data_IF_724218347468
#
_entry.id   IF_724218347468
#
_cell.length_a   1.000
_cell.length_b   1.000
_cell.length_c   1.000
_cell.angle_alpha   90.00
_cell.angle_beta   90.00
_cell.angle_gamma   90.00
#
_symmetry.space_group_name_H-M   'P 1'
#
loop_
_entity.id
_entity.type
_entity.pdbx_description
1 polymer ?
#
# COMPACT_ATOMS: atom_id res chain seq x y z
N UNK A 1 -50.08 -12.90 -5.84
CA UNK A 1 -48.62 -12.57 -5.69
C UNK A 1 -47.99 -13.67 -5.70
N UNK A 2 -47.13 -13.93 -6.85
CA UNK A 2 -46.20 -14.68 -6.99
C UNK A 2 -45.02 -14.80 -6.36
N UNK A 3 -44.62 -15.50 -5.54
CA UNK A 3 -43.44 -15.62 -4.80
C UNK A 3 -42.15 -15.44 -5.85
N UNK A 4 -41.22 -14.08 -5.39
CA UNK A 4 -39.53 -14.37 -5.85
C UNK A 4 -39.13 -15.44 -6.33
N UNK A 5 -38.84 -16.23 -7.49
CA UNK A 5 -37.85 -17.39 -7.48
C UNK A 5 -36.32 -16.58 -7.40
N UNK A 6 -36.33 -16.77 -6.07
CA UNK A 6 -34.75 -17.12 -4.88
C UNK A 6 -34.38 -18.43 -5.10
N UNK A 7 -33.80 -18.66 -6.41
CA UNK A 7 -32.51 -19.68 -6.82
C UNK A 7 -31.55 -18.78 -6.68
N UNK A 8 -30.84 -18.93 -5.86
CA UNK A 8 -29.13 -18.61 -5.42
C UNK A 8 -28.96 -20.00 -6.37
N UNK A 9 -27.93 -19.42 -7.33
CA UNK A 9 -27.23 -20.27 -8.61
C UNK A 9 -25.84 -19.44 -8.23
N UNK A 10 -24.84 -20.98 -9.11
CA UNK A 10 -23.62 -20.74 -8.93
C UNK A 10 -23.51 -19.48 -10.37
N UNK A 11 -24.39 -19.10 -10.74
CA UNK A 11 -24.22 -17.81 -11.60
C UNK A 11 -24.21 -16.52 -11.47
N UNK A 12 -24.33 -16.43 -9.95
CA UNK A 12 -24.98 -15.66 -8.78
C UNK A 12 -23.22 -15.07 -8.04
N UNK A 13 -22.20 -16.32 -7.88
CA UNK A 13 -21.02 -16.65 -7.70
C UNK A 13 -20.31 -14.99 -8.36
N UNK A 14 -19.45 -14.31 -8.04
CA UNK A 14 -18.50 -13.36 -8.38
C UNK A 14 -16.94 -13.81 -7.52
N UNK A 15 -15.85 -14.34 -8.30
CA UNK A 15 -14.84 -14.57 -7.73
C UNK A 15 -13.80 -13.04 -8.27
N UNK A 16 -13.39 -11.99 -7.12
CA UNK A 16 -12.79 -10.82 -7.37
C UNK A 16 -11.63 -11.27 -7.06
N UNK A 17 -11.05 -10.79 -8.26
CA UNK A 17 -9.07 -10.94 -7.85
C UNK A 17 -8.28 -9.79 -6.94
N UNK A 18 -7.24 -10.15 -6.36
CA UNK A 18 -6.93 -8.91 -5.97
C UNK A 18 -7.32 -7.50 -5.39
N UNK A 19 -6.95 -6.52 -6.12
CA UNK A 19 -7.55 -5.21 -5.14
C UNK A 19 -8.68 -4.44 -5.93
N UNK A 20 -9.26 -5.64 -7.24
CA UNK A 20 -10.55 -5.22 -7.55
C UNK A 20 -11.60 -5.41 -6.22
N UNK A 21 -11.46 -6.58 -5.52
CA UNK A 21 -12.65 -6.87 -4.39
C UNK A 21 -12.36 -5.70 -3.56
N UNK A 22 -10.91 -4.90 -2.81
CA UNK A 22 -10.98 -3.72 -2.30
C UNK A 22 -11.88 -2.55 -2.59
N UNK A 23 -12.12 -2.62 -4.11
CA UNK A 23 -12.66 -1.30 -4.70
C UNK A 23 -14.15 -1.39 -4.77
N UNK A 24 -14.56 -2.55 -4.91
CA UNK A 24 -16.14 -3.43 -5.22
C UNK A 24 -17.02 -3.55 -3.83
N UNK A 25 -15.71 -3.43 -2.07
CA UNK A 25 -16.52 -3.83 -0.98
C UNK A 25 -15.80 -3.03 -0.31
N UNK A 26 -15.13 -1.39 -0.22
CA UNK A 26 -14.31 -0.82 0.59
C UNK A 26 -14.93 -1.08 2.12
N UNK A 27 -16.05 -0.90 2.53
CA UNK A 27 -16.60 -1.42 3.57
C UNK A 27 -16.18 -2.54 4.77
N UNK A 28 -15.60 -3.77 3.87
CA UNK A 28 -15.35 -4.82 4.32
C UNK A 28 -13.62 -4.81 5.04
N UNK A 29 -13.03 -3.60 4.65
CA UNK A 29 -11.54 -3.68 4.84
C UNK A 29 -11.16 -1.76 5.35
N UNK A 30 -12.05 -0.96 5.22
CA UNK A 30 -11.69 0.03 5.78
C UNK A 30 -12.98 0.69 6.67
N UNK A 31 -13.95 -0.15 6.31
CA UNK A 31 -15.26 0.05 7.60
C UNK A 31 -16.63 1.18 6.92
N UNK A 32 -15.96 1.69 5.93
CA UNK A 32 -17.20 2.07 5.12
C UNK A 32 -16.84 3.23 3.77
N UNK A 33 -17.31 4.11 3.39
CA UNK A 33 -16.94 5.08 2.11
C UNK A 33 -17.03 6.42 2.86
N UNK A 34 -17.26 7.22 4.11
CA UNK A 34 -17.38 8.26 4.49
C UNK A 34 -15.89 8.65 5.33
N UNK A 35 -16.08 9.93 5.91
CA UNK A 35 -14.84 10.34 6.48
C UNK A 35 -13.90 9.39 7.72
N UNK A 36 -14.42 8.28 8.44
CA UNK A 36 -13.63 7.70 8.63
C UNK A 36 -13.01 6.68 8.02
N UNK A 37 -13.25 6.39 6.75
CA UNK A 37 -12.91 5.32 6.11
C UNK A 37 -11.29 5.88 5.35
N UNK A 38 -11.55 6.95 5.39
CA UNK A 38 -10.57 8.43 5.01
C UNK A 38 -9.33 8.44 5.75
N UNK A 39 -9.85 8.25 7.21
CA UNK A 39 -8.89 8.36 7.88
C UNK A 39 -8.24 6.47 8.23
N UNK A 40 -9.03 6.38 7.84
CA UNK A 40 -8.45 4.77 8.35
C UNK A 40 -7.02 4.70 6.67
N UNK A 41 -7.46 5.03 5.85
CA UNK A 41 -6.16 5.23 5.15
C UNK A 41 -5.09 5.92 5.47
N UNK A 42 -5.34 7.02 6.18
CA UNK A 42 -4.00 7.56 6.65
C UNK A 42 -3.54 6.96 7.96
N UNK A 43 -4.17 6.00 8.65
CA UNK A 43 -3.58 5.46 9.47
C UNK A 43 -2.93 3.86 9.07
N UNK A 44 -3.61 3.31 7.90
CA UNK A 44 -2.52 2.22 7.37
C UNK A 44 -1.19 2.90 6.74
N UNK A 45 -0.91 3.54 6.41
CA UNK A 45 0.55 4.56 5.93
C UNK A 45 1.25 5.05 7.63
N UNK A 46 0.96 5.22 8.58
CA UNK A 46 1.29 5.77 9.65
C UNK A 46 1.74 4.60 10.77
N UNK A 47 0.74 3.58 10.46
CA UNK A 47 1.21 2.15 11.05
C UNK A 47 2.30 1.64 10.53
N UNK A 48 2.63 1.49 9.12
CA UNK A 48 3.76 1.06 8.24
C UNK A 48 5.16 1.99 9.08
N UNK A 49 5.02 3.28 9.01
CA UNK A 49 5.99 3.85 9.98
C UNK A 49 6.24 3.68 11.18
N UNK A 50 5.08 3.42 11.98
CA UNK A 50 5.42 3.54 13.01
C UNK A 50 6.14 1.79 13.43
N UNK A 51 5.54 1.21 12.54
CA UNK A 51 6.22 -0.66 12.71
C UNK A 51 7.86 0.00 12.33
N UNK A 52 8.50 0.60 11.58
CA UNK A 52 9.74 0.86 11.45
C UNK A 52 10.28 1.61 12.68
N UNK A 53 9.22 2.50 13.57
CA UNK A 53 9.87 3.00 14.73
C UNK A 53 9.83 1.80 15.78
N UNK A 54 8.95 1.16 16.24
CA UNK A 54 9.19 0.25 16.77
C UNK A 54 10.21 -1.07 16.54
N UNK A 55 10.45 -1.18 15.32
CA UNK A 55 11.49 -2.21 15.24
C UNK A 55 13.03 -1.37 15.37
N UNK A 56 13.14 -0.45 15.66
CA UNK A 56 14.34 0.91 16.04
C UNK A 56 15.00 1.28 14.72
N UNK A 57 14.28 1.20 13.37
CA UNK A 57 15.09 1.66 12.41
C UNK A 57 14.70 3.48 12.01
N UNK A 58 13.37 3.81 12.60
CA UNK A 58 12.86 5.27 12.28
C UNK A 58 12.51 6.18 13.54
N UNK A 59 12.91 7.04 13.52
CA UNK A 59 12.46 8.22 14.64
C UNK A 59 11.86 9.29 14.16
N UNK A 60 11.32 9.87 12.96
CA UNK A 60 10.52 10.35 12.43
C UNK A 60 9.84 9.95 11.68
N UNK A 61 8.37 10.35 12.18
CA UNK A 61 7.38 10.44 11.19
C UNK A 61 6.62 12.02 11.05
N UNK A 62 6.54 12.14 9.17
CA UNK A 62 5.73 13.10 8.86
C UNK A 62 4.77 12.97 8.21
N UNK A 63 3.07 13.33 9.00
CA UNK A 63 2.36 13.52 8.09
C UNK A 63 1.47 14.80 7.75
N UNK A 64 1.08 14.78 6.06
CA UNK A 64 1.09 16.13 5.72
C UNK A 64 -0.33 15.69 4.75
N UNK A 65 -1.16 17.01 4.91
CA UNK A 65 -2.64 16.90 3.83
C UNK A 65 -2.41 18.08 3.51
N UNK A 66 -2.59 17.50 2.12
CA UNK A 66 -2.48 18.86 0.68
C UNK A 66 -3.73 19.39 0.69
N UNK A 67 -3.99 20.49 0.37
CA UNK A 67 -4.81 21.47 -0.33
C UNK A 67 -6.05 20.74 -1.22
N UNK A 68 -5.50 19.47 -1.93
CA UNK A 68 -6.02 18.79 -2.93
C UNK A 68 -6.71 18.05 -2.53
N UNK A 69 -6.55 17.78 -1.06
CA UNK A 69 -7.36 16.58 -0.56
C UNK A 69 -5.85 15.40 -0.54
N UNK A 70 -5.12 15.20 -0.70
CA UNK A 70 -3.95 14.38 -1.03
C UNK A 70 -3.46 14.28 0.54
N UNK A 71 -3.18 12.66 0.70
CA UNK A 71 -2.05 12.99 1.65
C UNK A 71 -0.63 12.34 1.70
N UNK A 72 0.46 12.86 2.37
CA UNK A 72 1.56 12.44 2.50
C UNK A 72 1.92 11.58 3.92
N UNK A 73 2.55 10.57 4.18
CA UNK A 73 3.06 10.52 5.00
C UNK A 73 4.73 9.29 4.38
N UNK A 74 5.63 10.17 5.29
CA UNK A 74 6.69 10.22 5.49
C UNK A 74 7.44 9.38 6.62
N UNK A 75 8.32 8.09 6.76
CA UNK A 75 9.49 8.50 7.80
C UNK A 75 10.95 8.10 7.32
N UNK A 76 11.77 8.03 8.33
CA UNK A 76 12.91 7.65 7.97
C UNK A 76 13.68 6.42 8.60
N UNK A 77 12.69 5.53 8.19
CA UNK A 77 13.34 4.19 8.47
C UNK A 77 13.70 3.37 7.33
N UNK A 78 13.90 2.15 7.17
CA UNK A 78 14.83 1.22 6.26
C UNK A 78 14.40 1.53 4.45
N UNK A 79 13.07 1.89 4.56
CA UNK A 79 12.64 2.36 3.66
C UNK A 79 12.23 0.92 2.72
N UNK A 80 11.19 0.33 2.08
CA UNK A 80 10.55 -0.40 1.55
C UNK A 80 11.80 -1.07 0.95
N UNK A 81 11.85 -2.56 0.46
CA UNK A 81 12.16 -3.22 -0.35
C UNK A 81 11.80 -2.85 -1.95
N UNK A 82 12.94 -2.85 -2.72
CA UNK A 82 13.14 -1.92 -3.95
C UNK A 82 13.57 -3.46 -4.85
N UNK A 83 14.34 -4.50 -4.22
CA UNK A 83 14.99 -5.48 -5.27
C UNK A 83 14.02 -6.48 -6.00
N UNK A 84 14.10 -7.10 -6.62
CA UNK A 84 13.21 -8.04 -7.35
C UNK A 84 12.91 -9.11 -6.31
N UNK A 85 11.97 -9.41 -6.53
CA UNK A 85 11.00 -10.95 -5.95
C UNK A 85 11.83 -12.26 -6.20
N UNK A 86 12.38 -13.01 -5.53
CA UNK A 86 12.73 -14.28 -5.82
C UNK A 86 11.47 -15.22 -5.16
N UNK A 87 10.90 -16.15 -6.35
CA UNK A 87 10.21 -16.66 -5.35
C UNK A 87 9.48 -17.18 -7.01
N UNK A 88 9.09 -18.87 -6.04
CA UNK A 88 7.86 -19.99 -6.89
C UNK A 88 7.07 -19.87 -7.39
N UNK A 89 6.31 -18.81 -7.34
CA UNK A 89 5.13 -17.94 -8.23
C UNK A 89 5.59 -17.33 -8.99
N UNK A 90 5.70 -17.86 -10.34
CA UNK A 90 5.79 -16.86 -11.76
C UNK A 90 5.19 -15.99 -11.76
N UNK A 91 4.04 -15.58 -10.97
CA UNK A 91 3.11 -14.03 -10.76
C UNK A 91 3.95 -12.62 -10.16
N UNK A 92 4.68 -13.15 -9.41
CA UNK A 92 5.64 -12.75 -8.48
C UNK A 92 7.19 -12.54 -8.42
N UNK A 93 7.43 -13.32 -9.18
CA UNK A 93 9.16 -13.68 -9.54
C UNK A 93 9.70 -12.86 -10.45
N UNK A 94 10.48 -12.03 -9.80
CA UNK A 94 11.60 -10.94 -11.16
C UNK A 94 10.71 -9.74 -10.54
N UNK A 95 9.19 -9.34 -10.11
CA UNK A 95 8.86 -8.32 -10.10
C UNK A 95 9.23 -7.28 -8.76
N UNK A 96 9.52 -5.75 -8.70
CA UNK A 96 10.43 -5.12 -8.03
C UNK A 96 9.12 -5.56 -6.31
N UNK A 97 9.77 -5.75 -5.45
CA UNK A 97 9.11 -6.11 -3.95
C UNK A 97 7.95 -5.12 -3.77
N UNK A 98 8.86 -3.73 -4.04
CA UNK A 98 7.56 -2.42 -3.74
C UNK A 98 6.24 -3.14 -4.32
N UNK A 99 6.52 -2.98 -5.87
CA UNK A 99 5.08 -3.63 -6.51
C UNK A 99 4.26 -4.58 -5.63
N UNK A 100 4.95 -5.90 -5.44
CA UNK A 100 4.46 -7.04 -4.99
C UNK A 100 3.36 -6.53 -3.58
N UNK A 101 4.50 -5.96 -2.90
CA UNK A 101 3.79 -5.71 -1.20
C UNK A 101 2.22 -4.02 -1.85
N UNK A 102 2.46 -3.34 -2.55
CA UNK A 102 1.64 -2.44 -2.61
C UNK A 102 0.66 -3.03 -3.82
N UNK A 103 0.23 -4.52 -4.26
CA UNK A 103 -0.46 -4.79 -5.96
C UNK A 103 -1.40 -6.39 -4.97
N UNK A 104 -0.35 -7.07 -4.44
CA UNK A 104 -0.47 -8.69 -4.25
C UNK A 104 -1.57 -8.57 -2.49
N UNK A 105 -2.44 -8.93 -2.60
CA UNK A 105 -2.78 -9.72 -1.16
C UNK A 105 -2.27 -10.59 -0.39
N UNK A 106 -2.09 -10.28 0.82
CA UNK A 106 -0.84 -11.22 1.52
C UNK A 106 -0.11 -11.23 1.24
N UNK A 107 0.94 -10.29 0.92
CA UNK A 107 2.22 -10.08 0.28
C UNK A 107 2.85 -8.88 1.50
N UNK A 108 3.92 -9.54 1.84
CA UNK A 108 4.57 -7.88 2.75
C UNK A 108 5.35 -8.87 3.97
N UNK A 109 6.55 -8.47 4.68
CA UNK A 109 7.59 -8.63 5.88
C UNK A 109 7.06 -9.02 6.61
N UNK A 110 5.70 -8.38 7.51
CA UNK A 110 5.15 -8.73 8.42
C UNK A 110 4.85 -10.47 9.04
N UNK A 111 4.66 -11.36 7.51
CA UNK A 111 4.32 -12.66 7.88
C UNK A 111 5.97 -13.23 8.21
N UNK A 112 7.09 -12.69 8.36
CA UNK A 112 8.41 -13.17 8.46
C UNK A 112 8.53 -12.89 10.38
N UNK A 113 8.55 -13.37 10.97
CA UNK A 113 8.66 -13.24 12.34
C UNK A 113 10.47 -12.67 12.76
N UNK A 114 10.94 -12.54 11.82
CA UNK A 114 12.37 -12.14 12.14
C UNK A 114 12.19 -10.57 11.19
N UNK A 115 11.35 -10.50 10.88
CA UNK A 115 11.49 -9.08 10.37
C UNK A 115 10.70 -8.12 11.42
N UNK A 116 9.48 -8.43 12.32
CA UNK A 116 8.84 -7.42 12.70
C UNK A 116 8.49 -8.35 13.93
N UNK A 117 8.95 -8.04 15.13
CA UNK A 117 8.90 -9.27 16.49
C UNK A 117 6.97 -8.32 16.47
N UNK A 118 6.67 -7.20 16.55
CA UNK A 118 5.87 -6.45 16.79
C UNK A 118 5.05 -5.74 15.99
N UNK A 119 4.00 -5.88 15.56
CA UNK A 119 3.25 -5.26 14.12
C UNK A 119 2.25 -4.37 14.34
N UNK A 120 1.52 -2.99 14.72
CA UNK A 120 0.88 -2.47 14.57
C UNK A 120 -0.37 -2.90 13.83
N UNK A 121 -0.10 -3.30 12.24
CA UNK A 121 -0.75 -3.56 11.33
C UNK A 121 -1.19 -5.39 11.39
N UNK A 122 -2.35 -5.81 11.40
CA UNK A 122 -2.93 -6.71 11.93
C UNK A 122 -2.89 -7.62 10.34
N UNK A 123 -3.24 -7.49 9.52
CA UNK A 123 -3.64 -7.98 8.39
C UNK A 123 -2.64 -8.21 6.97
N UNK A 124 -1.91 -7.37 6.76
CA UNK A 124 -1.33 -7.30 5.52
C UNK A 124 -1.82 -7.17 4.68
N UNK A 125 -2.82 -5.97 4.99
CA UNK A 125 -3.85 -5.00 3.70
C UNK A 125 -3.99 -4.00 3.32
N UNK A 126 -3.28 -3.33 4.62
CA UNK A 126 -2.80 -1.80 4.70
C UNK A 126 -2.72 -0.50 3.71
N UNK A 127 -1.62 -0.82 3.10
CA UNK A 127 -0.78 -0.11 2.26
C UNK A 127 -1.68 -0.71 0.65
N UNK A 128 -2.23 -1.81 0.99
CA UNK A 128 -3.62 -2.07 -0.61
C UNK A 128 -4.29 -1.38 -0.66
N UNK A 129 -5.33 -1.37 0.82
CA UNK A 129 -6.63 -1.12 0.34
C UNK A 129 -6.13 0.90 0.20
N UNK A 130 -4.53 1.38 0.95
CA UNK A 130 -4.87 2.91 -0.07
C UNK A 130 -4.38 2.75 -0.83
N UNK A 131 -3.79 2.07 -1.53
CA UNK A 131 -3.42 2.03 -3.06
C UNK A 131 -5.01 1.74 -3.83
N UNK A 132 -5.63 1.14 -3.52
CA UNK A 132 -6.97 0.35 -4.53
C UNK A 132 -7.38 1.51 -4.11
N UNK A 133 -7.85 2.47 -3.02
CA UNK A 133 -8.67 3.18 -2.57
C UNK A 133 -8.68 4.59 -3.17
N UNK A 134 -7.52 4.69 -3.80
CA UNK A 134 -6.97 6.06 -3.97
C UNK A 134 -7.20 6.28 -5.27
N UNK A 135 -7.37 7.38 -5.89
CA UNK A 135 -7.35 7.89 -7.29
C UNK A 135 -5.67 8.07 -8.03
N UNK A 136 -4.96 7.65 -7.10
CA UNK A 136 -3.31 7.68 -7.49
C UNK A 136 -2.73 7.86 -6.22
N UNK A 137 -1.62 7.06 -6.06
CA UNK A 137 -0.39 6.69 -5.59
C UNK A 137 0.44 6.67 -5.48
N UNK A 138 1.54 7.56 -5.03
CA UNK A 138 3.01 7.48 -5.18
C UNK A 138 3.87 7.26 -4.02
N UNK A 139 4.54 6.31 -4.38
CA UNK A 139 5.41 5.80 -3.37
C UNK A 139 6.74 5.61 -3.76
N UNK A 140 7.94 6.70 -2.80
CA UNK A 140 9.05 7.20 -3.32
C UNK A 140 9.83 6.14 -2.05
N UNK A 141 10.91 5.85 -2.38
CA UNK A 141 12.06 5.24 -1.32
C UNK A 141 13.29 5.78 -1.58
N UNK A 142 13.97 5.99 -0.25
CA UNK A 142 14.87 6.54 -0.62
C UNK A 142 16.26 5.57 0.30
N UNK A 143 17.01 4.51 -0.50
CA UNK A 143 17.81 3.49 -0.14
C UNK A 143 19.63 4.03 -0.76
N UNK A 144 20.41 3.98 0.37
CA UNK A 144 21.87 4.43 -0.14
C UNK A 144 22.24 5.76 -0.79
N UNK A 145 22.41 5.40 -2.57
CA UNK A 145 22.59 6.96 -2.67
C UNK A 145 21.21 6.88 -3.76
N UNK A 146 20.41 6.16 -3.74
CA UNK A 146 19.17 6.89 -4.63
C UNK A 146 18.06 6.89 -4.12
N UNK A 147 16.90 7.64 -4.82
CA UNK A 147 15.72 7.81 -4.61
C UNK A 147 15.15 6.87 -5.89
N UNK A 148 14.14 6.11 -5.09
CA UNK A 148 13.09 5.12 -6.37
C UNK A 148 11.62 5.66 -6.43
N UNK A 149 10.91 5.83 -7.14
CA UNK A 149 9.67 5.74 -7.63
C UNK A 149 9.04 4.50 -8.16
N UNK A 150 7.59 4.94 -7.79
CA UNK A 150 6.89 3.71 -8.62
C UNK A 150 5.10 4.32 -8.35
N UNK A 151 4.39 4.71 -8.73
CA UNK A 151 3.36 5.17 -9.13
C UNK A 151 2.14 4.22 -9.22
N UNK A 152 0.96 4.29 -8.82
CA UNK A 152 -0.39 3.35 -9.18
C UNK A 152 -1.50 4.56 -9.67
N UNK A 153 -2.63 4.17 -9.99
CA UNK A 153 -3.61 4.78 -10.73
C UNK A 153 -5.10 3.26 -10.29
N UNK A 154 -5.51 3.75 -9.28
CA UNK A 154 -6.51 2.81 -8.70
C UNK A 154 -6.20 1.50 -8.38
N UNK A 155 -4.93 1.61 -7.83
CA UNK A 155 -4.52 0.07 -7.67
C UNK A 155 -3.90 -0.56 -8.53
N UNK A 156 -3.69 -0.05 -9.71
CA UNK A 156 -2.86 -0.96 -10.81
C UNK A 156 -1.64 0.16 -11.12
N UNK A 157 -0.18 -0.59 -11.64
CA UNK A 157 0.91 0.48 -11.67
C UNK A 157 0.58 1.00 -13.04
N UNK A 158 1.39 2.40 -12.49
CA UNK A 158 0.90 3.29 -13.76
C UNK A 158 2.21 4.03 -14.15
N UNK A 159 3.07 4.23 -13.28
CA UNK A 159 4.58 4.16 -13.89
C UNK A 159 5.57 2.94 -13.03
N UNK A 160 5.85 2.60 -14.10
CA UNK A 160 6.94 1.36 -13.11
C UNK A 160 8.13 1.84 -12.43
N UNK A 161 8.41 1.16 -11.22
CA UNK A 161 9.63 1.84 -10.37
C UNK A 161 10.93 2.19 -11.55
N UNK A 162 11.40 3.11 -10.70
CA UNK A 162 12.35 3.70 -11.60
C UNK A 162 13.10 4.82 -10.57
N UNK A 163 14.62 5.21 -11.35
CA UNK A 163 15.18 5.84 -10.02
C UNK A 163 14.76 7.33 -10.73
N UNK A 164 14.37 8.41 -9.43
CA UNK A 164 13.80 9.71 -9.46
C UNK A 164 15.42 10.65 -9.14
N UNK A 165 16.17 10.24 -8.14
CA UNK A 165 17.35 10.80 -7.87
C UNK A 165 18.61 10.16 -8.06
N UNK A 166 19.58 10.16 -8.15
CA UNK A 166 21.04 9.55 -7.98
C UNK A 166 21.92 10.61 -7.15
N UNK A 167 22.44 9.94 -5.86
CA UNK A 167 22.90 11.18 -4.81
C UNK A 167 24.54 10.96 -4.87
N UNK A 168 24.88 11.87 -5.57
CA UNK A 168 26.81 11.76 -5.93
C UNK A 168 27.23 11.66 -4.50
N UNK A 169 28.04 10.79 -3.76
CA UNK A 169 28.85 10.99 -3.24
C UNK A 169 28.44 10.93 -1.61
N UNK A 170 27.30 11.24 -0.99
CA UNK A 170 26.57 11.13 0.24
C UNK A 170 25.59 10.44 0.13
N UNK A 171 26.01 8.85 1.67
CA UNK A 171 24.96 8.28 2.03
C UNK A 171 23.58 9.70 2.32
N UNK A 172 22.35 9.36 1.44
CA UNK A 172 21.67 10.31 2.52
C UNK A 172 20.58 9.10 3.03
N UNK A 173 19.54 9.59 4.20
CA UNK A 173 18.92 9.31 5.20
C UNK A 173 18.21 8.20 4.39
N UNK A 174 18.17 6.72 4.99
CA UNK A 174 16.54 5.97 3.99
C UNK A 174 15.55 6.20 4.77
N UNK A 175 14.71 5.69 3.96
CA UNK A 175 13.10 6.24 4.01
C UNK A 175 11.95 5.58 2.94
N UNK A 176 11.12 5.93 3.20
CA UNK A 176 9.55 5.73 1.93
C UNK A 176 9.08 7.17 2.12
N UNK A 177 8.56 7.90 1.74
CA UNK A 177 7.13 8.37 1.67
C UNK A 177 6.19 7.38 0.64
N UNK A 178 4.89 7.78 1.02
CA UNK A 178 3.92 7.38 0.70
C UNK A 178 2.62 8.94 0.68
N UNK A 179 2.64 8.88 -1.21
CA UNK A 179 1.53 10.18 -1.05
C UNK A 179 0.20 9.41 -2.09
N UNK A 180 -1.19 9.82 -1.47
CA UNK A 180 -2.31 9.32 -2.15
C UNK A 180 -3.03 10.48 -2.26
N UNK A 181 -3.80 10.19 -2.92
CA UNK A 181 -4.90 11.31 -3.44
C UNK A 181 -6.42 10.00 -3.42
N UNK A 182 -7.33 9.88 -2.59
CA UNK A 182 -8.54 9.32 -1.87
C UNK A 182 -9.24 9.40 -3.33
N UNK A 183 -9.73 8.16 -3.82
CA UNK A 183 -10.71 8.51 -5.14
C UNK A 183 -12.00 8.87 -4.83
N UNK A 184 -12.43 9.91 -5.50
CA UNK A 184 -13.81 10.68 -4.96
C UNK A 184 -14.85 9.23 -5.82
N UNK A 185 -14.51 9.16 -6.83
CA UNK A 185 -15.74 7.85 -7.12
C UNK A 185 -16.13 6.54 -5.87
N UNK A 186 -15.10 6.91 -4.90
CA UNK A 186 -15.38 6.12 -3.27
C UNK A 186 -15.99 6.60 -2.81
N UNK A 187 -15.37 8.02 -2.17
CA UNK A 187 -15.42 8.83 -0.91
C UNK A 187 -16.57 10.33 -1.20
#
# INVERSE_FOLDING_TARGET
MTKPKDTYTSEQIQVLEGLEAIRKRPGMYVGGTGLSALHHLVYECVDNAIDEVMAGFASTITVRIGVDGSCTVVDDGRGMPVDPMVSDNPAIDGRPAIEVIMTQLHAGGKFDDNAYKVSGGLHGVGVKCVNALSKWTDVEVTKETKTWMISFSRGEVDKPLHIVEEHKGKKRRTGTRVTFLPDPEIF
#
